data_IF_782143366965
#
_entry.id   IF_782143366965
#
_cell.length_a   1.000
_cell.length_b   1.000
_cell.length_c   1.000
_cell.angle_alpha   90.00
_cell.angle_beta   90.00
_cell.angle_gamma   90.00
#
_symmetry.space_group_name_H-M   'P 1'
#
loop_
_entity.id
_entity.type
_entity.pdbx_description
1 polymer ?
#
# COMPACT_ATOMS: atom_id res chain seq x y z
N UNK A 1 25.20 24.83 -17.03
CA UNK A 1 26.48 23.99 -16.88
C UNK A 1 26.87 24.01 -15.62
N UNK A 2 27.15 23.19 -14.32
CA UNK A 2 27.11 21.43 -14.53
C UNK A 2 27.94 20.92 -13.41
N UNK A 3 27.12 21.06 -11.92
CA UNK A 3 27.22 20.27 -11.01
C UNK A 3 26.49 19.74 -10.75
N UNK A 4 25.35 19.03 -11.01
CA UNK A 4 24.78 17.47 -10.35
C UNK A 4 25.98 17.01 -9.58
N UNK A 5 26.05 16.63 -8.98
CA UNK A 5 27.12 16.08 -8.07
C UNK A 5 27.42 14.85 -8.16
N UNK A 6 28.46 14.55 -8.86
CA UNK A 6 29.22 12.78 -9.25
C UNK A 6 28.36 11.97 -7.91
N UNK A 7 28.04 12.32 -6.93
CA UNK A 7 27.89 11.68 -5.96
C UNK A 7 26.14 11.18 -6.21
N UNK A 8 25.33 11.88 -7.15
CA UNK A 8 24.07 11.27 -7.23
C UNK A 8 24.09 10.24 -8.06
N UNK A 9 25.28 10.56 -9.42
CA UNK A 9 25.60 9.46 -10.25
C UNK A 9 26.12 8.29 -9.54
N UNK A 10 26.37 7.68 -8.82
CA UNK A 10 27.33 7.27 -7.55
C UNK A 10 26.33 6.52 -7.22
N UNK A 11 25.57 7.28 -6.49
CA UNK A 11 24.53 6.75 -5.78
C UNK A 11 23.60 5.45 -5.95
N UNK A 12 23.20 5.83 -7.34
CA UNK A 12 22.46 4.90 -8.41
C UNK A 12 22.67 3.75 -8.36
N UNK A 13 24.36 3.44 -9.01
CA UNK A 13 25.17 2.12 -9.03
C UNK A 13 25.29 1.41 -7.72
N UNK A 14 25.11 2.11 -6.55
CA UNK A 14 25.02 1.51 -5.26
C UNK A 14 23.75 0.87 -4.68
N UNK A 15 22.47 1.30 -5.72
CA UNK A 15 20.89 0.76 -5.24
C UNK A 15 21.13 -0.84 -5.43
N UNK A 16 22.46 -1.12 -6.07
CA UNK A 16 22.32 -2.73 -5.93
C UNK A 16 22.54 -3.61 -4.86
N UNK A 17 23.56 -2.78 -4.35
CA UNK A 17 24.43 -3.35 -3.21
C UNK A 17 23.58 -4.00 -1.91
N UNK A 18 23.63 -5.11 -1.61
CA UNK A 18 22.74 -5.95 -0.59
C UNK A 18 23.43 -4.98 0.95
N UNK A 19 24.80 -4.96 0.89
CA UNK A 19 25.42 -4.16 1.54
C UNK A 19 24.94 -3.11 2.47
N UNK A 20 24.76 -1.85 1.46
CA UNK A 20 24.40 -0.27 1.26
C UNK A 20 22.51 -0.46 1.77
N UNK A 21 21.78 -1.66 0.95
CA UNK A 21 20.60 -1.71 1.38
C UNK A 21 20.29 -1.81 2.69
N UNK A 22 20.99 -2.97 3.72
CA UNK A 22 21.10 -2.66 4.93
C UNK A 22 21.28 -2.31 5.86
N UNK A 23 22.46 -1.03 5.24
CA UNK A 23 22.80 -0.33 6.39
C UNK A 23 22.55 1.50 5.85
N UNK A 24 22.55 1.73 4.88
CA UNK A 24 21.54 3.35 4.48
C UNK A 24 20.27 3.32 3.88
N UNK A 25 19.77 2.52 3.18
CA UNK A 25 18.59 2.11 2.57
C UNK A 25 17.68 1.33 3.94
N UNK A 26 18.14 0.89 5.00
CA UNK A 26 18.16 -0.20 5.76
C UNK A 26 17.64 0.51 7.39
N UNK A 27 17.94 1.81 7.27
CA UNK A 27 17.49 3.34 8.28
C UNK A 27 16.34 2.84 8.16
N UNK A 28 15.59 1.88 9.77
CA UNK A 28 14.38 1.58 10.15
C UNK A 28 13.76 3.64 10.67
N UNK A 29 13.97 4.41 9.53
CA UNK A 29 13.43 5.43 9.58
C UNK A 29 11.91 5.78 10.03
N UNK A 30 10.95 4.11 9.56
CA UNK A 30 9.42 4.55 9.90
C UNK A 30 9.64 3.86 11.83
N UNK A 31 10.55 3.36 12.35
CA UNK A 31 10.55 3.34 13.51
C UNK A 31 11.05 4.84 14.55
N UNK A 32 11.86 5.60 13.96
CA UNK A 32 12.06 6.42 14.35
C UNK A 32 11.36 7.47 14.38
N UNK A 33 10.17 8.24 13.65
CA UNK A 33 9.54 8.96 13.42
C UNK A 33 8.91 9.24 14.25
N UNK A 34 8.02 8.76 15.07
CA UNK A 34 7.42 8.71 16.32
C UNK A 34 7.52 8.66 17.48
N UNK A 35 9.33 8.37 17.43
CA UNK A 35 10.16 7.82 18.44
C UNK A 35 11.66 9.53 17.72
N UNK A 36 11.42 10.21 17.25
CA UNK A 36 11.99 11.56 17.11
C UNK A 36 12.32 12.67 18.53
N UNK A 37 12.69 11.76 19.26
CA UNK A 37 13.52 12.39 20.88
C UNK A 37 14.42 12.51 21.10
N UNK A 38 14.82 13.39 21.42
CA UNK A 38 16.04 14.22 22.24
C UNK A 38 16.10 12.75 23.46
N UNK A 39 17.09 11.82 22.89
CA UNK A 39 17.70 11.00 23.91
C UNK A 39 18.33 11.65 25.08
N UNK A 40 17.76 12.27 25.74
CA UNK A 40 18.20 12.85 27.27
C UNK A 40 19.30 11.63 28.52
N UNK A 41 19.23 10.53 28.12
CA UNK A 41 20.27 9.02 29.07
C UNK A 41 18.90 7.94 29.36
N UNK A 42 19.30 6.99 29.92
CA UNK A 42 18.46 6.03 30.29
C UNK A 42 17.86 6.42 31.40
N UNK A 43 18.06 7.17 32.26
CA UNK A 43 16.91 7.73 33.24
C UNK A 43 16.84 8.96 33.18
N UNK A 44 15.99 9.47 32.28
CA UNK A 44 15.58 11.06 31.92
C UNK A 44 14.45 10.74 30.68
N UNK A 45 13.67 11.72 31.09
CA UNK A 45 12.72 11.60 29.94
C UNK A 45 12.98 12.19 28.61
N UNK A 46 12.79 11.20 27.47
CA UNK A 46 12.84 11.42 26.33
C UNK A 46 11.59 12.43 25.98
N UNK A 47 12.51 13.97 25.71
CA UNK A 47 11.54 15.13 24.94
C UNK A 47 11.26 14.80 23.25
N UNK A 48 10.32 14.95 23.19
CA UNK A 48 9.63 15.34 21.60
C UNK A 48 10.17 16.07 20.84
N UNK A 49 10.91 16.30 20.07
CA UNK A 49 11.25 17.52 19.30
C UNK A 49 10.08 17.71 18.50
N UNK A 50 8.85 16.97 18.10
CA UNK A 50 7.76 17.54 17.41
C UNK A 50 7.37 19.04 18.31
N UNK A 51 6.54 18.67 19.46
CA UNK A 51 6.57 19.18 20.37
C UNK A 51 7.75 20.70 20.67
N UNK A 52 8.81 20.49 20.48
CA UNK A 52 9.69 21.05 20.81
C UNK A 52 9.74 22.38 19.46
N UNK A 53 9.63 21.88 18.65
CA UNK A 53 9.45 22.92 17.20
C UNK A 53 8.74 23.42 17.48
N UNK A 54 6.79 22.78 17.56
CA UNK A 54 5.66 23.79 17.61
C UNK A 54 5.86 24.75 18.81
N UNK A 55 6.84 24.47 19.97
CA UNK A 55 6.27 25.66 21.06
C UNK A 55 7.52 26.89 20.71
N UNK A 56 8.66 26.00 19.94
CA UNK A 56 9.48 27.52 19.30
C UNK A 56 8.99 27.82 17.96
N UNK A 57 8.16 27.54 16.96
CA UNK A 57 7.48 28.15 15.96
C UNK A 57 6.38 29.11 16.24
N UNK A 58 5.87 28.72 17.89
CA UNK A 58 4.84 29.61 18.07
C UNK A 58 5.45 30.97 19.24
N UNK A 59 6.45 30.70 19.67
CA UNK A 59 7.60 31.76 20.57
C UNK A 59 8.08 32.48 18.87
N UNK A 60 8.51 32.07 17.85
CA UNK A 60 9.06 32.64 17.10
C UNK A 60 7.60 33.54 16.30
N UNK A 61 6.90 32.95 16.09
CA UNK A 61 5.50 33.71 15.72
C UNK A 61 4.71 35.34 16.71
N UNK A 62 5.05 34.44 18.03
CA UNK A 62 4.97 35.79 18.62
C UNK A 62 5.94 36.98 18.58
N UNK A 63 6.93 36.66 18.22
CA UNK A 63 7.90 37.84 18.65
C UNK A 63 8.27 38.41 17.25
N UNK A 64 7.54 37.81 16.09
CA UNK A 64 7.50 38.54 14.85
C UNK A 64 6.86 39.31 14.50
N UNK A 65 7.22 40.90 14.31
CA UNK A 65 6.10 42.02 14.20
C UNK A 65 6.00 42.70 12.36
N UNK A 66 5.22 41.88 12.00
CA UNK A 66 5.10 42.18 10.56
C UNK A 66 4.69 43.79 10.56
N UNK A 67 5.23 44.20 9.28
CA UNK A 67 5.04 46.00 9.12
C UNK A 67 3.43 46.22 9.09
N UNK A 68 3.23 45.52 7.60
CA UNK A 68 2.22 45.84 6.84
C UNK A 68 1.24 44.00 6.67
N UNK A 69 -0.25 44.17 6.52
CA UNK A 69 -0.73 42.77 5.88
C UNK A 69 -0.02 41.80 4.93
N UNK A 70 0.74 42.31 4.20
CA UNK A 70 1.33 41.76 3.14
C UNK A 70 2.24 40.76 3.79
N UNK A 71 3.08 41.57 4.66
CA UNK A 71 4.17 40.60 5.22
C UNK A 71 3.44 40.10 6.24
N UNK A 72 2.95 40.36 7.10
CA UNK A 72 2.03 39.46 7.61
C UNK A 72 1.42 38.15 6.91
N UNK A 73 0.96 38.11 5.66
CA UNK A 73 0.50 36.91 4.85
C UNK A 73 1.14 36.01 4.57
N UNK A 74 3.02 36.66 4.46
CA UNK A 74 3.85 35.74 4.35
C UNK A 74 4.23 35.18 5.06
N UNK A 75 4.53 35.71 6.50
CA UNK A 75 5.02 35.26 7.79
C UNK A 75 4.18 34.05 8.31
N UNK A 76 2.39 34.38 8.14
CA UNK A 76 1.63 33.23 8.30
C UNK A 76 2.27 31.55 7.54
N UNK A 77 2.19 32.40 6.14
CA UNK A 77 2.36 31.25 5.16
C UNK A 77 4.13 30.31 5.45
N UNK A 78 4.64 31.36 6.19
CA UNK A 78 5.76 30.46 6.09
C UNK A 78 5.52 29.56 7.71
N UNK A 79 5.11 30.28 8.42
CA UNK A 79 4.50 29.41 9.54
C UNK A 79 4.09 28.53 9.70
N UNK A 80 3.36 28.23 8.76
CA UNK A 80 2.03 27.40 8.35
C UNK A 80 3.18 26.54 7.47
N UNK A 81 3.75 26.64 6.85
CA UNK A 81 5.08 25.72 6.12
C UNK A 81 5.42 24.37 7.26
N UNK A 82 6.38 25.66 8.40
CA UNK A 82 7.39 25.05 9.04
C UNK A 82 5.64 23.71 10.10
N UNK A 83 4.50 23.81 10.29
CA UNK A 83 4.11 23.17 11.24
C UNK A 83 3.19 21.89 10.18
N UNK A 84 3.49 22.46 9.14
CA UNK A 84 3.11 21.32 7.87
C UNK A 84 4.53 20.28 7.77
N UNK A 85 5.46 20.85 8.10
CA UNK A 85 6.92 19.68 8.14
C UNK A 85 7.04 19.25 9.74
N UNK A 86 6.77 19.74 10.38
CA UNK A 86 6.55 18.86 12.01
C UNK A 86 5.66 17.80 12.07
N UNK A 87 4.49 18.45 11.73
CA UNK A 87 3.19 17.00 11.25
C UNK A 87 3.36 16.10 10.40
N UNK A 88 3.96 16.64 9.00
CA UNK A 88 4.18 15.59 7.94
C UNK A 88 5.43 15.04 7.77
N UNK A 89 6.47 15.63 8.35
CA UNK A 89 8.09 15.36 7.69
C UNK A 89 8.63 14.66 8.99
N UNK A 90 7.85 15.00 10.30
CA UNK A 90 8.06 14.32 11.77
C UNK A 90 7.66 13.44 12.49
N UNK A 91 5.98 13.13 12.12
CA UNK A 91 5.12 12.28 12.69
C UNK A 91 4.73 11.18 11.38
N UNK A 92 3.93 10.05 11.79
CA UNK A 92 3.11 9.74 11.14
C UNK A 92 1.66 10.17 10.95
N UNK A 93 1.14 10.34 9.97
CA UNK A 93 -0.03 10.80 9.75
C UNK A 93 -0.82 9.69 8.74
N UNK A 94 -2.08 9.55 8.86
CA UNK A 94 -3.31 8.70 7.63
C UNK A 94 -2.71 10.39 6.35
N UNK A 95 -2.57 9.30 4.98
CA UNK A 95 -2.57 9.70 3.80
C UNK A 95 -3.50 11.20 3.28
N UNK A 96 -4.58 11.01 3.73
CA UNK A 96 -5.60 12.22 3.62
C UNK A 96 -5.47 13.40 4.44
N UNK A 97 -5.00 13.26 5.77
CA UNK A 97 -4.42 14.80 6.52
C UNK A 97 -3.75 15.47 5.50
N UNK A 98 -2.55 14.97 4.46
CA UNK A 98 -1.41 16.22 3.53
C UNK A 98 -2.61 17.03 2.97
N UNK A 99 -3.94 16.92 2.77
CA UNK A 99 -4.84 17.50 2.22
C UNK A 99 -4.53 19.07 3.25
N UNK A 100 -4.31 18.74 4.50
CA UNK A 100 -4.12 20.17 5.21
C UNK A 100 -3.01 21.12 5.00
N UNK A 101 -2.04 20.49 4.64
CA UNK A 101 -0.54 20.86 4.10
C UNK A 101 -0.42 21.82 2.51
N UNK A 102 -2.06 21.34 1.71
CA UNK A 102 -1.69 22.02 0.02
C UNK A 102 -1.95 23.25 0.12
N UNK A 103 -2.84 23.67 0.53
CA UNK A 103 -3.36 25.09 0.68
C UNK A 103 -2.26 26.26 0.80
N UNK A 104 -1.56 25.73 2.34
CA UNK A 104 -0.55 26.78 2.46
C UNK A 104 0.83 26.68 1.47
N UNK A 105 1.46 25.07 1.01
CA UNK A 105 2.21 24.92 -0.02
C UNK A 105 1.79 26.00 -1.46
N UNK A 106 0.51 25.80 -1.87
CA UNK A 106 0.14 26.58 -3.23
C UNK A 106 0.69 27.66 -2.54
N UNK A 107 -0.19 28.37 -1.91
CA UNK A 107 -0.12 29.80 -1.87
C UNK A 107 1.47 30.67 -1.51
N UNK A 108 2.19 29.53 -1.00
CA UNK A 108 3.54 29.98 -0.59
C UNK A 108 4.32 30.07 -2.11
N UNK A 109 3.87 28.76 -2.89
CA UNK A 109 4.87 28.77 -4.26
C UNK A 109 4.47 30.06 -4.95
N UNK A 110 2.85 30.14 -5.02
CA UNK A 110 2.50 31.75 -5.61
C UNK A 110 2.83 33.00 -5.32
N UNK A 111 3.62 33.11 -4.15
CA UNK A 111 3.87 33.92 -3.87
C UNK A 111 5.91 33.67 -3.44
N UNK A 112 6.43 32.74 -4.13
CA UNK A 112 7.71 33.01 -4.05
C UNK A 112 8.17 33.47 -5.45
N UNK A 113 9.56 34.33 -5.14
CA UNK A 113 9.89 34.68 -6.18
C UNK A 113 10.69 33.90 -7.53
N UNK A 114 10.85 32.59 -7.15
CA UNK A 114 11.08 31.47 -7.81
C UNK A 114 9.77 30.12 -7.78
N UNK A 115 8.69 30.34 -8.13
CA UNK A 115 7.81 29.40 -7.97
C UNK A 115 8.03 28.23 -8.94
N UNK A 116 9.00 28.72 -10.26
CA UNK A 116 9.54 27.40 -11.21
C UNK A 116 9.83 26.02 -10.44
N UNK A 117 11.03 26.41 -9.58
CA UNK A 117 11.22 25.17 -8.77
C UNK A 117 10.32 24.02 -8.14
N UNK A 118 9.39 25.13 -7.47
CA UNK A 118 8.45 24.54 -6.09
C UNK A 118 7.44 24.08 -6.87
N UNK A 119 6.84 23.94 -8.42
CA UNK A 119 6.09 23.00 -9.13
C UNK A 119 6.60 22.14 -9.84
N UNK A 120 8.01 22.32 -9.67
CA UNK A 120 8.99 20.89 -9.75
C UNK A 120 8.96 19.86 -8.97
N UNK A 121 9.19 20.42 -7.96
CA UNK A 121 9.40 19.98 -6.33
C UNK A 121 8.12 19.17 -6.14
N UNK A 122 6.68 19.81 -6.29
CA UNK A 122 5.71 19.02 -6.10
C UNK A 122 5.14 18.20 -6.94
N UNK A 123 5.72 18.24 -8.00
CA UNK A 123 6.04 16.90 -8.75
C UNK A 123 6.74 15.57 -8.54
N UNK A 124 8.16 15.78 -7.91
CA UNK A 124 8.50 15.07 -6.77
C UNK A 124 7.64 14.55 -6.24
N UNK A 125 6.69 15.58 -5.32
CA UNK A 125 6.32 15.20 -3.84
C UNK A 125 5.38 14.58 -3.91
N UNK A 126 4.71 14.46 -5.14
CA UNK A 126 3.74 13.58 -5.60
C UNK A 126 3.91 12.30 -6.13
N UNK A 127 5.26 12.26 -6.75
CA UNK A 127 5.88 11.40 -7.01
C UNK A 127 5.75 9.72 -5.53
N UNK A 128 7.14 10.69 -4.69
CA UNK A 128 7.36 10.33 -3.50
C UNK A 128 6.35 9.60 -3.10
N UNK A 129 4.77 10.39 -2.73
CA UNK A 129 3.62 10.39 -2.11
C UNK A 129 3.09 8.90 -2.84
N UNK A 130 3.14 8.88 -3.97
CA UNK A 130 2.53 7.90 -4.48
C UNK A 130 3.19 6.34 -4.37
N UNK A 131 4.36 6.63 -4.54
CA UNK A 131 5.39 5.60 -3.87
C UNK A 131 5.20 5.48 -2.63
N UNK A 132 5.06 5.86 -1.41
CA UNK A 132 4.84 5.57 0.12
C UNK A 132 3.89 4.81 0.23
N UNK A 133 2.48 6.08 -0.64
CA UNK A 133 1.33 5.21 -0.38
C UNK A 133 0.57 3.84 -0.64
N UNK A 134 1.10 3.73 -2.05
CA UNK A 134 1.20 2.41 -2.58
C UNK A 134 1.76 1.30 -1.96
N UNK A 135 2.81 1.73 -1.11
CA UNK A 135 4.06 0.68 -0.72
C UNK A 135 3.75 0.15 0.88
N UNK A 136 2.92 1.37 1.50
CA UNK A 136 2.19 1.42 2.72
C UNK A 136 1.05 0.88 3.26
N UNK A 137 0.39 1.02 2.23
CA UNK A 137 -0.77 -0.01 1.91
C UNK A 137 -1.06 -0.47 0.72
N UNK A 138 -0.43 -1.50 0.41
CA UNK A 138 -1.01 -2.87 -0.60
C UNK A 138 -2.21 -2.62 -1.06
N UNK A 139 -2.95 -2.57 -2.19
CA UNK A 139 -4.09 -3.02 -2.51
C UNK A 139 -5.06 -1.99 -2.20
N UNK A 140 -4.84 -0.94 -1.70
CA UNK A 140 -5.87 0.11 -1.29
C UNK A 140 -6.03 1.58 -2.38
N UNK A 141 -5.05 1.54 -2.86
CA UNK A 141 -5.19 2.43 -3.62
C UNK A 141 -5.46 1.82 -5.21
N UNK A 142 -5.40 0.61 -5.58
CA UNK A 142 -6.23 0.46 -6.46
C UNK A 142 -6.82 -0.44 -6.72
N UNK A 143 -6.91 -1.57 -5.70
CA UNK A 143 -7.93 -2.81 -5.80
C UNK A 143 -9.06 -2.02 -4.84
N UNK A 144 -9.11 -1.46 -3.44
CA UNK A 144 -10.01 -1.01 -2.96
C UNK A 144 -10.69 0.25 -3.40
N UNK A 145 -9.31 1.21 -4.10
CA UNK A 145 -10.14 2.23 -4.89
C UNK A 145 -11.32 1.84 -5.77
N UNK A 146 -11.00 0.53 -6.77
CA UNK A 146 -11.41 0.28 -8.06
C UNK A 146 -12.80 0.05 -7.70
N UNK A 147 -12.37 -0.86 -6.52
CA UNK A 147 -14.22 -1.42 -5.75
C UNK A 147 -15.02 -0.77 -5.13
N UNK A 148 -14.36 0.78 -4.45
CA UNK A 148 -15.31 1.32 -3.27
C UNK A 148 -15.39 2.55 -4.23
N UNK A 149 -14.88 2.39 -5.66
CA UNK A 149 -15.24 3.89 -6.45
C UNK A 149 -16.53 3.71 -7.56
N UNK A 150 -16.30 4.20 -8.70
CA UNK A 150 -17.40 4.39 -9.64
C UNK A 150 -17.25 3.37 -10.88
N UNK A 151 -16.21 2.69 -10.66
CA UNK A 151 -16.20 1.28 -11.61
C UNK A 151 -16.46 0.19 -10.94
N UNK A 152 -17.03 -0.38 -9.59
CA UNK A 152 -17.47 -1.22 -9.15
C UNK A 152 -18.27 -2.18 -10.03
N UNK A 153 -19.41 -1.62 -10.52
CA UNK A 153 -20.32 -1.96 -11.58
C UNK A 153 -19.65 -2.97 -12.73
N UNK A 154 -18.61 -2.40 -13.40
CA UNK A 154 -17.98 -3.15 -14.63
C UNK A 154 -16.96 -4.06 -14.00
N UNK A 155 -16.26 -4.09 -12.42
CA UNK A 155 -15.17 -5.27 -12.12
C UNK A 155 -16.45 -6.34 -11.64
N UNK A 156 -17.08 -6.33 -10.77
CA UNK A 156 -18.20 -7.59 -10.73
C UNK A 156 -17.27 -7.82 -9.39
N UNK A 157 -17.51 -8.97 -9.22
CA UNK A 157 -16.81 -9.56 -7.76
C UNK A 157 -15.28 -10.11 -8.19
N UNK A 158 -14.52 -9.10 -9.24
CA UNK A 158 -13.13 -9.66 -9.34
C UNK A 158 -12.11 -8.68 -8.17
N UNK A 159 -11.43 -9.94 -7.49
CA UNK A 159 -10.34 -9.06 -6.31
C UNK A 159 -8.94 -9.46 -6.99
N UNK A 160 -8.19 -10.23 -7.58
CA UNK A 160 -7.50 -10.03 -8.62
C UNK A 160 -6.78 -9.47 -9.28
N UNK A 161 -6.23 -8.60 -9.34
CA UNK A 161 -5.20 -8.12 -10.62
C UNK A 161 -4.28 -8.80 -10.72
N UNK A 162 -3.58 -8.73 -12.29
CA UNK A 162 -2.35 -9.60 -12.16
C UNK A 162 -1.43 -8.93 -12.28
N UNK A 163 -1.42 -7.32 -11.83
CA UNK A 163 -0.60 -6.49 -11.22
C UNK A 163 -1.14 -4.88 -10.62
N UNK A 164 -0.48 -4.90 -9.62
CA UNK A 164 -1.03 -3.63 -8.84
C UNK A 164 -0.07 -2.75 -8.82
N UNK A 165 -0.36 -0.83 -8.79
CA UNK A 165 0.13 0.06 -8.95
C UNK A 165 1.81 -0.25 -8.22
N UNK A 166 1.70 -0.40 -7.02
CA UNK A 166 2.94 -0.98 -6.32
C UNK A 166 3.97 -2.06 -7.18
N UNK A 167 3.54 -2.62 -8.48
CA UNK A 167 4.18 -3.67 -9.18
C UNK A 167 5.30 -2.65 -10.14
N UNK A 168 4.87 -1.73 -10.48
CA UNK A 168 5.01 -0.27 -11.89
C UNK A 168 6.74 0.16 -11.32
N UNK A 169 7.43 0.78 -11.65
CA UNK A 169 8.79 1.24 -11.60
C UNK A 169 8.07 2.89 -11.59
N UNK A 170 8.75 3.68 -10.26
CA UNK A 170 9.99 3.16 -9.09
C UNK A 170 8.89 2.46 -7.94
N UNK A 171 7.53 2.69 -8.08
CA UNK A 171 7.18 2.33 -6.76
C UNK A 171 7.25 0.71 -6.13
N UNK A 172 7.95 -0.28 -7.35
CA UNK A 172 8.49 -1.44 -6.98
C UNK A 172 9.66 -1.77 -6.60
N UNK A 173 10.83 -0.25 -6.58
CA UNK A 173 11.79 -0.22 -6.22
C UNK A 173 11.89 0.34 -4.81
N UNK A 174 12.85 -0.40 -4.01
CA UNK A 174 13.17 0.52 -2.65
C UNK A 174 12.48 -0.02 -1.28
N UNK A 175 12.60 -0.06 -0.13
CA UNK A 175 12.41 0.21 0.87
C UNK A 175 11.21 1.20 1.04
N UNK A 176 10.06 1.17 2.06
CA UNK A 176 9.62 2.26 2.23
C UNK A 176 10.14 3.76 2.48
N UNK A 177 11.43 3.83 3.94
CA UNK A 177 11.82 4.83 4.31
C UNK A 177 12.87 5.73 3.28
N UNK A 178 12.98 5.44 1.75
CA UNK A 178 13.33 6.07 0.58
C UNK A 178 11.72 7.26 0.86
N UNK A 179 11.09 6.89 0.19
CA UNK A 179 10.29 7.78 -0.63
C UNK A 179 9.19 8.62 0.64
N UNK A 180 9.22 8.07 1.79
CA UNK A 180 9.13 8.75 3.10
C UNK A 180 9.94 10.45 3.63
N UNK A 181 11.50 9.43 3.54
CA UNK A 181 12.59 10.39 3.64
C UNK A 181 12.46 11.97 2.30
N UNK A 182 12.34 11.21 1.21
CA UNK A 182 12.16 12.03 0.14
C UNK A 182 10.70 13.26 0.49
N UNK A 183 9.63 12.87 1.45
CA UNK A 183 8.64 13.48 1.52
C UNK A 183 8.97 14.22 2.50
N UNK A 184 9.75 14.31 3.49
CA UNK A 184 9.62 15.01 4.92
C UNK A 184 11.13 15.89 4.70
N UNK A 185 11.88 15.14 3.78
CA UNK A 185 12.95 16.36 2.87
C UNK A 185 12.24 17.40 2.28
N UNK A 186 11.23 17.38 1.03
CA UNK A 186 10.39 18.15 0.72
C UNK A 186 9.85 19.10 1.10
N UNK A 187 9.21 18.33 2.46
CA UNK A 187 8.27 19.17 3.48
C UNK A 187 9.31 20.55 3.82
N UNK A 188 10.45 20.05 4.62
CA UNK A 188 11.51 20.74 5.12
C UNK A 188 11.84 22.00 4.33
N UNK A 189 12.09 21.61 2.97
CA UNK A 189 12.69 22.66 1.53
C UNK A 189 11.72 23.75 1.51
N UNK A 190 10.40 23.21 1.12
CA UNK A 190 9.26 23.94 1.47
C UNK A 190 9.31 25.26 2.89
N UNK A 191 9.40 24.74 3.93
CA UNK A 191 9.19 25.49 5.00
C UNK A 191 10.57 26.41 4.93
N UNK A 192 11.91 25.66 4.79
CA UNK A 192 12.89 26.38 4.94
C UNK A 192 12.73 27.67 3.86
N UNK A 193 12.49 27.64 2.31
CA UNK A 193 12.98 28.61 1.43
C UNK A 193 11.54 29.35 0.81
N UNK A 194 10.63 28.81 1.61
CA UNK A 194 9.62 30.16 1.43
C UNK A 194 9.58 31.07 2.40
N UNK A 195 10.71 31.40 2.84
CA UNK A 195 11.05 32.42 4.15
C UNK A 195 10.44 33.74 3.45
N UNK A 196 9.67 34.73 4.24
CA UNK A 196 8.73 35.93 3.81
C UNK A 196 10.20 36.68 2.45
N UNK A 197 11.85 36.89 2.88
CA UNK A 197 12.46 37.59 2.24
C UNK A 197 12.64 36.82 0.75
N UNK A 198 11.77 36.05 0.14
CA UNK A 198 12.10 35.33 -0.60
C UNK A 198 10.77 35.36 -1.41
N UNK A 199 9.75 35.95 -1.19
CA UNK A 199 8.56 36.19 -1.68
C UNK A 199 8.36 37.12 -2.03
N UNK A 200 7.91 37.74 -3.31
CA UNK A 200 7.39 38.79 -3.83
C UNK A 200 6.32 40.15 -3.62
N UNK A 201 7.36 41.21 -3.59
CA UNK A 201 6.79 42.44 -2.42
C UNK A 201 5.11 42.76 -2.93
N UNK A 202 4.50 42.41 -4.02
CA UNK A 202 3.02 42.49 -4.42
C UNK A 202 2.60 41.25 -5.57
N UNK A 203 1.48 40.78 -4.81
CA UNK A 203 0.93 39.74 -6.05
C UNK A 203 0.49 40.41 -7.04
N UNK A 204 0.16 41.62 -7.15
CA UNK A 204 -0.12 42.16 -8.72
C UNK A 204 0.82 42.43 -9.30
N UNK A 205 2.50 42.59 -9.33
CA UNK A 205 3.34 42.34 -10.17
C UNK A 205 3.59 41.11 -10.49
N UNK A 206 3.53 40.32 -10.64
CA UNK A 206 3.60 38.89 -11.15
C UNK A 206 3.22 38.76 -12.68
N UNK A 207 3.98 39.24 -13.41
CA UNK A 207 3.16 39.19 -14.81
C UNK A 207 3.20 37.89 -15.70
N UNK A 208 4.15 37.28 -15.02
CA UNK A 208 3.85 35.45 -15.72
C UNK A 208 3.68 34.24 -15.29
N UNK A 209 2.30 34.10 -15.21
CA UNK A 209 2.14 32.71 -14.31
C UNK A 209 2.80 31.70 -15.74
N UNK A 210 3.85 30.95 -15.05
CA UNK A 210 4.28 30.00 -15.81
C UNK A 210 2.69 28.69 -16.02
N UNK A 211 1.94 29.50 -17.03
CA UNK A 211 0.90 28.10 -17.19
C UNK A 211 1.49 27.09 -17.42
N UNK A 212 2.28 26.72 -17.96
CA UNK A 212 2.92 25.74 -18.90
C UNK A 212 3.10 24.70 -17.61
N UNK A 213 4.28 25.23 -16.41
CA UNK A 213 4.63 23.70 -15.54
C UNK A 213 3.49 24.06 -14.52
N UNK A 214 2.60 24.88 -14.17
CA UNK A 214 1.27 24.78 -13.48
C UNK A 214 0.45 23.42 -14.13
N UNK A 215 0.12 23.63 -15.70
CA UNK A 215 -0.24 22.49 -16.62
C UNK A 215 0.56 21.19 -16.13
N UNK A 216 1.41 21.52 -16.27
CA UNK A 216 2.21 20.16 -15.72
C UNK A 216 2.53 19.46 -14.85
N UNK A 217 2.28 20.19 -13.70
CA UNK A 217 1.94 19.94 -12.26
C UNK A 217 0.76 19.22 -12.39
N UNK A 218 0.00 19.32 -12.79
CA UNK A 218 -1.55 19.16 -12.45
C UNK A 218 -1.75 17.57 -12.98
N UNK A 219 -1.31 17.94 -15.18
CA UNK A 219 -1.42 16.91 -15.57
C UNK A 219 -0.58 15.68 -14.86
N UNK A 220 0.77 16.07 -15.11
CA UNK A 220 1.46 14.96 -14.56
C UNK A 220 1.42 14.26 -13.09
N UNK A 221 1.08 14.91 -12.36
CA UNK A 221 0.80 14.74 -11.00
C UNK A 221 -0.43 13.77 -11.19
N UNK A 222 -1.58 14.07 -11.92
CA UNK A 222 -2.94 13.20 -12.23
C UNK A 222 -2.36 12.29 -12.99
N UNK A 223 -1.45 11.97 -13.58
CA UNK A 223 -1.24 10.64 -14.25
C UNK A 223 -0.38 9.73 -14.15
N UNK A 224 1.05 10.08 -13.02
CA UNK A 224 1.53 9.73 -12.07
C UNK A 224 0.42 8.09 -11.00
N UNK A 225 -0.71 8.93 -10.57
CA UNK A 225 -1.42 7.76 -10.28
C UNK A 225 -3.04 7.28 -11.21
N UNK A 226 -3.04 8.23 -12.28
CA UNK A 226 -4.44 6.99 -12.65
C UNK A 226 -3.76 6.32 -14.14
N UNK A 227 -2.56 6.69 -14.56
CA UNK A 227 -2.08 5.52 -15.46
C UNK A 227 -1.81 4.28 -14.94
N UNK A 228 -1.22 4.32 -13.86
CA UNK A 228 -1.14 2.59 -13.42
C UNK A 228 -2.48 1.87 -12.82
N UNK A 229 -3.36 3.17 -12.21
CA UNK A 229 -4.34 2.84 -11.71
C UNK A 229 -5.23 2.10 -13.01
N UNK A 230 -5.41 2.41 -14.34
CA UNK A 230 -6.18 2.19 -15.41
C UNK A 230 -5.13 1.06 -15.90
N UNK A 231 -4.35 1.07 -16.03
CA UNK A 231 -3.51 -0.45 -16.45
C UNK A 231 -3.84 -1.56 -15.33
N UNK A 232 -3.86 -1.60 -14.01
CA UNK A 232 -4.41 -2.45 -13.19
C UNK A 232 -5.62 -2.91 -13.14
N UNK A 233 -6.72 -1.67 -13.50
CA UNK A 233 -7.76 -2.12 -13.71
C UNK A 233 -8.17 -2.63 -14.87
N UNK A 234 -7.58 -2.60 -16.18
CA UNK A 234 -7.58 -2.99 -17.37
C UNK A 234 -7.09 -4.81 -17.35
N UNK A 235 -6.38 -5.12 -16.75
CA UNK A 235 -5.62 -6.35 -16.52
C UNK A 235 -6.69 -7.05 -15.40
N UNK A 236 -7.27 -6.28 -14.71
CA UNK A 236 -8.48 -7.49 -13.65
C UNK A 236 -9.52 -7.29 -14.48
N UNK A 237 -9.77 -6.54 -15.94
CA UNK A 237 -10.66 -7.17 -16.61
C UNK A 237 -11.11 -8.28 -17.45
N UNK A 238 -9.06 -8.20 -17.90
CA UNK A 238 -9.09 -9.77 -18.72
C UNK A 238 -8.42 -10.75 -17.73
N UNK A 239 -8.86 -10.78 -16.50
CA UNK A 239 -7.78 -12.15 -15.56
C UNK A 239 -8.87 -13.47 -16.14
N UNK A 240 -8.81 -14.03 -16.32
CA UNK A 240 -9.58 -15.34 -16.71
C UNK A 240 -9.78 -16.17 -14.80
N UNK A 241 -11.09 -15.78 -14.64
CA UNK A 241 -11.61 -16.58 -13.60
C UNK A 241 -12.30 -17.84 -13.93
N UNK A 242 -11.55 -19.13 -13.36
CA UNK A 242 -12.86 -20.14 -13.32
C UNK A 242 -14.01 -20.21 -12.73
N UNK A 243 -13.93 -19.32 -11.34
CA UNK A 243 -14.77 -19.23 -10.05
C UNK A 243 -14.66 -17.84 -9.63
N UNK A 244 -15.57 -17.49 -9.23
CA UNK A 244 -15.43 -16.33 -8.14
C UNK A 244 -15.97 -16.15 -6.91
N UNK A 245 -14.65 -16.94 -5.95
CA UNK A 245 -15.04 -16.66 -4.40
C UNK A 245 -14.20 -15.65 -4.22
N UNK A 246 -14.74 -14.72 -3.43
CA UNK A 246 -14.58 -13.76 -2.73
C UNK A 246 -13.02 -13.45 -1.67
N UNK A 247 -11.86 -13.02 -2.71
CA UNK A 247 -10.96 -12.42 -1.22
C UNK A 247 -10.74 -10.87 -1.37
N UNK A 248 -11.46 -10.70 -0.07
CA UNK A 248 -11.38 -9.58 0.45
C UNK A 248 -9.62 -8.87 1.08
N UNK A 249 -8.90 -7.86 0.86
CA UNK A 249 -8.10 -7.49 1.85
C UNK A 249 -8.56 -6.39 2.73
N UNK A 250 -9.43 -6.07 3.02
CA UNK A 250 -9.98 -5.64 4.19
C UNK A 250 -10.06 -6.86 4.87
N UNK A 251 -9.14 -7.38 6.06
CA UNK A 251 -9.14 -8.38 6.76
C UNK A 251 -9.66 -7.19 8.18
N UNK A 252 -10.80 -8.26 8.72
CA UNK A 252 -11.42 -8.30 9.66
C UNK A 252 -10.52 -9.80 10.39
N UNK A 253 -9.52 -9.51 11.32
CA UNK A 253 -9.92 -10.82 12.27
C UNK A 253 -10.64 -11.68 12.49
N UNK A 254 -11.90 -11.45 12.83
CA UNK A 254 -12.87 -11.97 12.98
C UNK A 254 -13.48 -12.70 12.14
N UNK A 255 -12.75 -13.03 10.69
CA UNK A 255 -13.13 -13.81 9.66
C UNK A 255 -12.18 -14.90 9.39
N UNK A 256 -11.71 -15.50 10.18
CA UNK A 256 -10.68 -16.30 10.46
C UNK A 256 -11.24 -17.54 11.09
N UNK A 257 -11.16 -18.82 10.39
CA UNK A 257 -11.61 -20.10 10.89
C UNK A 257 -10.27 -20.77 11.25
N UNK A 258 -10.18 -21.61 12.33
CA UNK A 258 -9.28 -22.60 12.44
C UNK A 258 -9.09 -23.26 11.47
N UNK A 259 -8.15 -23.84 10.64
CA UNK A 259 -7.68 -25.62 10.23
C UNK A 259 -6.72 -25.82 11.25
N UNK A 260 -5.99 -25.67 11.91
CA UNK A 260 -5.69 -26.06 12.91
C UNK A 260 -5.56 -25.17 14.68
N UNK A 261 -6.47 -25.78 15.49
CA UNK A 261 -6.60 -25.25 16.89
C UNK A 261 -5.88 -26.50 17.22
N UNK A 262 -4.27 -26.51 18.14
CA UNK A 262 -3.59 -27.49 19.45
C UNK A 262 -3.86 -28.65 18.60
N UNK A 263 -4.04 -30.16 18.57
CA UNK A 263 -3.53 -31.34 18.19
C UNK A 263 -4.76 -31.84 17.48
N UNK A 264 -5.81 -31.39 17.07
CA UNK A 264 -6.81 -31.58 16.15
C UNK A 264 -6.46 -31.71 14.65
N UNK A 265 -6.79 -32.61 13.82
CA UNK A 265 -7.07 -32.21 12.14
C UNK A 265 -8.44 -31.73 11.96
N UNK A 266 -8.41 -30.73 11.21
CA UNK A 266 -8.95 -30.02 10.26
C UNK A 266 -9.62 -30.26 8.65
N UNK A 267 -10.44 -30.58 8.41
CA UNK A 267 -10.81 -30.51 6.60
C UNK A 267 -11.45 -29.27 6.68
N UNK A 268 -11.14 -28.77 6.04
CA UNK A 268 -12.19 -27.55 4.78
C UNK A 268 -12.21 -28.03 3.40
N UNK A 269 -13.56 -28.20 2.98
CA UNK A 269 -13.75 -28.39 1.98
C UNK A 269 -14.45 -27.63 1.23
N UNK A 270 -14.18 -26.59 -0.23
CA UNK A 270 -14.91 -25.48 -0.89
C UNK A 270 -15.85 -26.39 -2.16
N UNK A 271 -16.75 -25.95 -2.23
CA UNK A 271 -17.46 -27.03 -3.75
C UNK A 271 -17.42 -25.49 -4.83
N UNK A 272 -17.61 -25.84 -5.72
CA UNK A 272 -17.65 -25.49 -7.00
C UNK A 272 -17.87 -25.48 -8.44
N UNK A 273 -18.90 -24.52 -9.11
CA UNK A 273 -19.51 -25.27 -10.57
C UNK A 273 -18.39 -24.14 -11.06
N UNK A 274 -17.61 -24.77 -12.40
CA UNK A 274 -17.17 -23.70 -12.92
C UNK A 274 -17.66 -22.93 -14.10
N UNK A 275 -16.94 -21.55 -14.15
CA UNK A 275 -17.76 -20.84 -15.47
C UNK A 275 -16.77 -20.77 -16.55
N UNK A 276 -15.60 -21.61 -16.75
CA UNK A 276 -14.51 -21.54 -17.71
C UNK A 276 -14.42 -23.17 -17.87
N UNK A 277 -14.06 -23.68 -19.10
CA UNK A 277 -13.33 -24.79 -19.25
C UNK A 277 -12.54 -25.53 -19.28
N UNK A 278 -11.26 -24.54 -18.68
CA UNK A 278 -9.91 -25.10 -17.89
C UNK A 278 -9.80 -24.28 -16.42
N UNK A 279 -9.05 -24.95 -15.79
CA UNK A 279 -8.66 -24.45 -14.48
C UNK A 279 -6.82 -24.36 -14.45
N UNK A 280 -6.00 -23.37 -14.33
CA UNK A 280 -4.55 -23.18 -14.46
C UNK A 280 -4.13 -23.05 -12.67
N UNK A 281 -4.84 -22.30 -12.18
CA UNK A 281 -4.05 -22.33 -11.23
C UNK A 281 -5.38 -22.02 -10.08
N UNK A 282 -5.24 -22.38 -8.85
CA UNK A 282 -5.98 -21.38 -7.21
C UNK A 282 -4.83 -20.81 -6.42
N UNK A 283 -5.37 -20.12 -6.13
CA UNK A 283 -5.38 -19.04 -4.85
C UNK A 283 -6.14 -19.37 -3.96
N UNK A 284 -4.66 -19.17 -2.86
CA UNK A 284 -5.98 -19.50 -1.24
C UNK A 284 -4.78 -18.48 -0.35
N UNK A 285 -5.94 -18.11 0.84
CA UNK A 285 -5.25 -16.93 1.50
C UNK A 285 -5.32 -18.09 2.97
N UNK A 286 -4.09 -17.45 4.02
CA UNK A 286 -4.13 -18.61 5.32
C UNK A 286 -3.79 -17.08 6.29
N UNK A 287 -4.25 -17.20 7.51
CA UNK A 287 -3.61 -16.99 8.49
C UNK A 287 -2.18 -17.56 9.54
N UNK A 288 -1.39 -16.89 9.97
CA UNK A 288 -0.50 -17.38 9.95
C UNK A 288 0.02 -16.63 11.62
N UNK A 289 -0.66 -16.14 12.24
CA UNK A 289 -0.17 -14.86 12.61
C UNK A 289 0.31 -15.41 14.70
N UNK A 290 0.66 -16.21 14.68
CA UNK A 290 1.00 -17.07 15.78
C UNK A 290 1.91 -18.16 15.65
N UNK A 291 3.02 -17.93 14.05
CA UNK A 291 3.94 -18.36 14.15
C UNK A 291 3.73 -19.97 12.81
N UNK A 292 4.56 -19.92 12.02
CA UNK A 292 4.24 -20.88 10.90
C UNK A 292 5.37 -22.20 11.54
N UNK A 293 3.88 -23.08 11.56
CA UNK A 293 4.64 -24.72 12.02
C UNK A 293 5.54 -25.05 11.23
N UNK A 294 5.93 -26.17 12.02
CA UNK A 294 6.91 -27.51 10.52
C UNK A 294 5.84 -28.38 10.17
N UNK A 295 5.57 -27.95 8.96
CA UNK A 295 4.57 -29.16 8.60
C UNK A 295 3.87 -28.79 6.80
N UNK A 296 2.86 -29.25 6.73
CA UNK A 296 2.15 -29.68 5.11
C UNK A 296 0.75 -29.08 5.01
N UNK A 297 0.27 -28.07 4.47
CA UNK A 297 -1.29 -28.21 3.74
C UNK A 297 -1.59 -28.80 2.62
N UNK A 298 -2.41 -30.05 3.21
CA UNK A 298 -2.34 -31.05 1.84
C UNK A 298 -3.63 -30.17 1.23
N UNK A 299 -3.58 -30.43 -0.25
CA UNK A 299 -4.87 -29.51 -1.15
C UNK A 299 -4.61 -30.62 -2.33
N UNK A 300 -6.19 -30.97 -1.93
CA UNK A 300 -6.85 -31.81 -3.04
C UNK A 300 -7.89 -30.50 -4.01
N UNK A 301 -8.07 -31.60 -5.30
CA UNK A 301 -8.82 -31.28 -6.31
C UNK A 301 -9.98 -32.68 -6.56
N UNK A 302 -10.78 -32.36 -6.66
CA UNK A 302 -11.88 -33.90 -7.20
C UNK A 302 -13.24 -33.13 -7.72
N UNK A 303 -13.30 -34.05 -8.91
CA UNK A 303 -14.56 -34.21 -9.58
C UNK A 303 -15.47 -34.46 -9.02
N UNK A 304 -16.69 -34.00 -8.14
CA UNK A 304 -17.65 -35.19 -7.15
C UNK A 304 -18.56 -35.52 -8.24
N UNK A 305 -18.78 -35.04 -9.32
CA UNK A 305 -19.69 -35.37 -10.35
C UNK A 305 -19.39 -37.08 -10.29
N UNK A 306 -18.18 -37.04 -11.38
CA UNK A 306 -17.43 -38.41 -11.34
C UNK A 306 -16.78 -38.94 -10.17
N UNK A 307 -16.19 -38.53 -9.06
CA UNK A 307 -15.96 -39.24 -8.23
C UNK A 307 -14.18 -39.23 -8.07
N UNK A 308 -13.70 -38.28 -9.45
CA UNK A 308 -12.29 -38.49 -9.47
C UNK A 308 -11.43 -37.63 -9.22
N UNK A 309 -10.22 -37.54 -8.70
CA UNK A 309 -9.27 -36.89 -8.25
C UNK A 309 -8.77 -36.57 -9.67
N UNK A 310 -8.50 -35.04 -9.97
CA UNK A 310 -7.65 -33.94 -10.35
C UNK A 310 -6.48 -33.28 -10.76
N UNK A 311 -5.91 -33.83 -9.17
CA UNK A 311 -5.06 -32.68 -8.43
C UNK A 311 -4.78 -32.75 -7.58
N UNK A 312 -3.67 -32.77 -6.69
CA UNK A 312 -3.28 -33.49 -5.10
C UNK A 312 -1.66 -32.81 -5.19
N UNK A 313 -1.45 -32.08 -3.84
CA UNK A 313 -0.23 -31.25 -3.25
C UNK A 313 0.27 -31.10 -2.22
N UNK A 314 1.37 -31.11 -1.43
CA UNK A 314 1.50 -30.62 -0.16
C UNK A 314 1.99 -29.07 -0.35
N UNK A 315 1.30 -28.10 -0.18
CA UNK A 315 1.88 -26.93 0.92
C UNK A 315 2.30 -26.73 1.88
N UNK A 316 4.46 -26.96 1.79
CA UNK A 316 4.94 -26.96 3.14
C UNK A 316 4.68 -25.49 3.76
N UNK A 317 4.33 -24.98 4.98
CA UNK A 317 3.80 -24.15 5.94
C UNK A 317 4.77 -22.92 5.93
N UNK A 318 6.00 -23.31 5.98
CA UNK A 318 7.18 -22.36 6.07
C UNK A 318 7.12 -21.36 4.59
N UNK A 319 6.41 -21.77 4.05
CA UNK A 319 6.57 -20.83 2.84
C UNK A 319 5.21 -20.07 2.72
N UNK A 320 3.90 -19.96 3.34
CA UNK A 320 3.05 -19.45 3.56
C UNK A 320 3.24 -17.94 4.27
N UNK A 321 2.97 -17.03 3.73
CA UNK A 321 2.99 -15.94 4.42
C UNK A 321 1.59 -15.00 4.74
N UNK A 322 1.38 -14.82 6.36
CA UNK A 322 0.34 -14.25 6.52
C UNK A 322 -0.34 -13.20 5.54
N UNK A 323 -1.73 -13.25 4.98
CA UNK A 323 -2.20 -11.95 4.28
C UNK A 323 -1.79 -11.98 2.98
N UNK A 324 -0.99 -13.08 2.82
CA UNK A 324 -0.62 -13.29 1.31
C UNK A 324 -1.39 -14.37 0.29
N UNK A 325 -1.86 -14.30 -0.64
CA UNK A 325 -2.12 -15.44 -1.30
C UNK A 325 -1.13 -16.36 -1.79
N UNK A 326 -1.12 -17.64 -1.54
CA UNK A 326 -0.84 -18.82 -1.83
C UNK A 326 -1.32 -19.15 -2.77
N UNK A 327 0.09 -19.27 -4.04
CA UNK A 327 -0.43 -19.53 -5.28
C UNK A 327 -0.27 -20.68 -5.79
N UNK A 328 -1.08 -22.12 -6.28
CA UNK A 328 -1.23 -22.76 -6.82
C UNK A 328 -1.45 -23.64 -8.08
N UNK A 329 0.13 -23.51 -8.68
CA UNK A 329 -0.06 -23.80 -10.17
C UNK A 329 -0.09 -24.62 -10.53
N UNK A 330 -0.73 -25.58 -11.82
CA UNK A 330 -0.81 -26.69 -11.96
C UNK A 330 -0.68 -27.01 -13.73
N UNK A 331 -0.16 -28.20 -14.52
CA UNK A 331 -0.98 -28.23 -15.82
C UNK A 331 -2.29 -28.13 -16.20
N UNK A 332 -2.91 -27.02 -17.34
CA UNK A 332 -4.34 -27.09 -17.04
C UNK A 332 -5.29 -28.06 -17.00
N UNK A 333 -6.35 -28.12 -16.11
CA UNK A 333 -7.57 -29.60 -16.06
C UNK A 333 -8.18 -29.00 -16.98
N UNK A 334 -8.90 -30.17 -17.67
CA UNK A 334 -9.96 -29.77 -18.25
C UNK A 334 -11.17 -29.84 -16.91
N UNK A 335 -12.17 -28.69 -17.35
CA UNK A 335 -13.25 -28.64 -16.63
C UNK A 335 -14.76 -28.55 -17.11
N UNK A 336 -15.86 -29.03 -16.73
CA UNK A 336 -17.03 -29.40 -17.49
C UNK A 336 -18.22 -28.83 -16.75
N UNK A 337 -18.79 -27.62 -17.49
CA UNK A 337 -19.37 -26.42 -16.71
C UNK A 337 -20.59 -27.37 -15.60
N UNK A 338 -21.07 -28.55 -16.65
CA UNK A 338 -22.13 -29.08 -15.62
C UNK A 338 -22.19 -30.38 -14.42
N UNK A 339 -20.53 -29.88 -14.13
CA UNK A 339 -19.81 -30.76 -13.08
C UNK A 339 -19.69 -29.65 -11.98
N UNK A 340 -19.80 -30.47 -10.33
CA UNK A 340 -19.69 -29.85 -9.21
C UNK A 340 -17.95 -30.24 -9.10
N UNK A 341 -17.10 -29.10 -8.18
CA UNK A 341 -15.68 -29.70 -8.09
C UNK A 341 -15.35 -29.24 -6.56
N UNK A 342 -14.66 -30.07 -6.21
CA UNK A 342 -14.27 -29.52 -4.11
C UNK A 342 -13.25 -29.75 -4.02
N UNK A 343 -12.20 -28.61 -3.64
CA UNK A 343 -10.96 -28.48 -3.13
C UNK A 343 -11.56 -28.73 -1.77
N UNK A 344 -10.76 -29.71 -1.52
CA UNK A 344 -10.02 -29.77 0.13
C UNK A 344 -8.84 -29.20 0.89
N UNK A 345 -8.92 -28.65 1.92
CA UNK A 345 -7.82 -28.40 2.89
C UNK A 345 -7.77 -29.22 3.74
N UNK A 346 -6.36 -29.94 4.11
CA UNK A 346 -6.43 -30.36 5.37
C UNK A 346 -4.76 -30.29 5.89
N UNK A 347 -4.67 -30.55 6.96
CA UNK A 347 -3.58 -30.61 7.83
C UNK A 347 -3.41 -31.42 9.09
N UNK A 348 -2.29 -31.63 9.15
CA UNK A 348 -1.67 -32.91 10.23
C UNK A 348 -1.76 -32.47 11.48
N UNK A 349 -2.35 -33.06 12.27
CA UNK A 349 -2.30 -32.24 13.91
C UNK A 349 -0.83 -32.58 14.52
N UNK A 350 -0.20 -33.09 13.99
CA UNK A 350 1.46 -33.82 14.42
C UNK A 350 2.36 -32.24 14.19
N UNK A 351 1.66 -31.08 13.19
CA UNK A 351 2.71 -30.29 12.56
C UNK A 351 2.96 -28.94 13.66
N UNK A 352 2.07 -28.79 14.42
CA UNK A 352 1.87 -27.95 15.95
C UNK A 352 1.54 -26.47 14.74
N UNK A 353 1.57 -25.57 15.97
CA UNK A 353 0.99 -24.32 15.48
C UNK A 353 -0.38 -23.91 14.87
N UNK A 354 -0.90 -22.42 15.01
CA UNK A 354 -2.30 -22.10 14.32
C UNK A 354 -1.32 -22.32 12.69
N UNK A 355 -3.16 -22.82 12.05
CA UNK A 355 -3.25 -21.82 10.86
C UNK A 355 -4.63 -21.76 10.60
N UNK A 356 -4.91 -20.58 10.49
CA UNK A 356 -6.18 -19.95 10.05
C UNK A 356 -6.34 -20.23 8.55
N UNK A 357 -7.84 -20.65 8.07
CA UNK A 357 -8.10 -19.84 6.35
C UNK A 357 -9.04 -18.85 6.69
N UNK A 358 -8.90 -17.70 5.95
CA UNK A 358 -10.20 -16.74 5.87
C UNK A 358 -11.13 -17.41 5.18
N UNK A 359 -12.74 -16.54 5.72
CA UNK A 359 -13.68 -17.23 5.06
C UNK A 359 -14.25 -15.83 5.09
N UNK A 360 -15.65 -16.03 4.43
CA UNK A 360 -16.73 -14.74 3.92
C UNK A 360 -17.78 -15.23 4.50
N UNK A 361 -18.57 -14.21 5.56
CA UNK A 361 -19.74 -14.67 6.35
C UNK A 361 -20.74 -14.73 5.33
N UNK A 362 -20.96 -14.72 4.05
CA UNK A 362 -22.00 -14.31 2.81
C UNK A 362 -21.87 -15.55 1.88
N UNK A 363 -22.35 -16.70 1.96
CA UNK A 363 -22.64 -18.02 1.19
C UNK A 363 -23.67 -17.16 0.04
N UNK A 364 -22.85 -17.49 -1.12
CA UNK A 364 -23.72 -17.98 -2.36
C UNK A 364 -23.86 -19.52 -2.46
N UNK A 365 -25.69 -19.32 -3.03
CA UNK A 365 -25.94 -20.66 -3.61
C UNK A 365 -25.19 -21.52 -4.36
N UNK A 366 -24.34 -23.06 -3.94
CA UNK A 366 -23.79 -23.81 -4.56
C UNK A 366 -22.08 -23.17 -4.85
N UNK A 367 -21.61 -22.70 -3.55
CA UNK A 367 -20.73 -22.04 -2.77
C UNK A 367 -20.34 -22.88 -1.43
N UNK A 368 -21.10 -23.85 -1.35
CA UNK A 368 -21.22 -24.35 0.10
C UNK A 368 -19.49 -24.52 0.52
N UNK A 369 -19.27 -24.34 1.66
CA UNK A 369 -18.26 -24.77 2.72
C UNK A 369 -18.54 -25.85 3.16
N UNK A 370 -18.00 -26.83 3.58
CA UNK A 370 -17.94 -28.00 4.57
C UNK A 370 -16.63 -27.41 5.75
N UNK A 371 -16.98 -27.45 7.19
CA UNK A 371 -15.65 -28.05 7.94
C UNK A 371 -15.98 -29.26 8.65
N UNK A 372 -14.78 -30.19 8.39
CA UNK A 372 -14.83 -31.65 9.15
C UNK A 372 -16.66 -32.24 9.03
N UNK A 373 -16.90 -32.40 7.84
CA UNK A 373 -18.19 -32.42 7.17
C UNK A 373 -19.69 -31.78 7.79
N UNK A 374 -19.06 -30.84 8.75
CA UNK A 374 -20.36 -29.84 8.86
C UNK A 374 -20.54 -28.53 8.04
N UNK A 375 -22.16 -28.23 7.72
CA UNK A 375 -21.81 -27.12 6.50
C UNK A 375 -21.59 -25.98 7.64
N UNK A 376 -20.81 -24.83 6.51
CA UNK A 376 -20.78 -23.65 7.23
C UNK A 376 -21.95 -22.90 6.47
N UNK A 377 -22.04 -21.44 6.92
CA UNK A 377 -22.44 -20.50 6.61
C UNK A 377 -22.08 -19.47 6.16
N UNK A 378 -20.73 -20.10 5.35
CA UNK A 378 -19.54 -19.11 4.95
C UNK A 378 -18.54 -19.64 3.77
N UNK A 379 -17.27 -19.53 3.10
CA UNK A 379 -17.17 -19.56 2.11
C UNK A 379 -15.61 -19.14 2.25
N UNK A 380 -14.93 -20.12 2.13
CA UNK A 380 -13.26 -20.12 2.45
C UNK A 380 -12.94 -19.10 1.25
N UNK A 381 -11.67 -18.15 1.51
CA UNK A 381 -11.10 -17.54 0.25
C UNK A 381 -10.01 -17.96 -0.15
N UNK A 382 -10.86 -18.88 -1.33
CA UNK A 382 -9.94 -19.75 -2.66
C UNK A 382 -10.41 -18.92 -3.98
N UNK A 383 -9.64 -18.58 -4.76
CA UNK A 383 -9.47 -18.37 -5.84
C UNK A 383 -9.36 -19.18 -7.15
N UNK A 384 -9.91 -19.30 -8.32
CA UNK A 384 -9.92 -20.11 -9.20
C UNK A 384 -9.79 -19.55 -10.67
N UNK A 385 -8.76 -19.93 -10.84
CA UNK A 385 -8.25 -19.23 -12.30
C UNK A 385 -8.20 -19.94 -13.54
N UNK A 386 -8.43 -20.38 -14.80
CA UNK A 386 -8.84 -20.91 -15.61
C UNK A 386 -9.35 -20.00 -17.05
N UNK A 387 -9.68 -20.63 -17.98
CA UNK A 387 -9.52 -19.64 -19.19
C UNK A 387 -10.74 -20.70 -20.56
#
# INVERSE_FOLDING_TARGET
>A
AGFMSLFILEFVFYLQDRSMAGHITGFNATTYIFNVVLDTGEVFPKISLVMLLWVSICAWAFFTNPKDRVEQWKWFLYFEGFVMFCVFGLSMWHPQWVMLAIPFMVFGTMMHERNDIFWLLDLILMLCYTWFTVGAWPNHLDHCLMRGGLLNDMIGNRYFSAVTIRDFPPYSIGHMTMPFSCISALFLVNALFKHPKFMIASPETDTNPQVGLLRLRFLGGIAMFIVPCMICFYTMMKAPYAYENRIMDAYDPAWVTTLQEGQESYIAEQYFSPKTDTLERIDIKFDCENGVGQGHVHLALTDVTDGKLLYETDIARNTIKTTKATHVTFTPIALHREHVYKVTLSCNPADGGYLGLYYMPDAKAGSEMTMNGEPQDKVAAIEFFGR
#
